data_IF_273057924920
#
_entry.id   IF_273057924920
#
_cell.length_a   1.000
_cell.length_b   1.000
_cell.length_c   1.000
_cell.angle_alpha   90.00
_cell.angle_beta   90.00
_cell.angle_gamma   90.00
#
_symmetry.space_group_name_H-M   'P 1'
#
loop_
_entity.id
_entity.type
_entity.pdbx_description
1 polymer ?
#
# COMPACT_ATOMS: atom_id res chain seq x y z
N UNK A 1 2.17 -7.70 -3.85
CA UNK A 1 1.57 -8.68 -3.19
C UNK A 1 0.09 -8.54 -3.75
N UNK A 2 -0.65 -9.50 -3.17
CA UNK A 2 -2.15 -9.17 -3.39
C UNK A 2 -2.58 -10.57 -2.28
N UNK A 3 -4.02 -10.41 -2.08
CA UNK A 3 -4.47 -11.47 -1.25
C UNK A 3 -4.79 -12.66 -2.32
N UNK A 4 -4.21 -14.12 -1.94
CA UNK A 4 -4.56 -15.09 -2.64
C UNK A 4 -5.71 -15.47 -3.16
N UNK A 5 -6.62 -15.14 -2.27
CA UNK A 5 -8.32 -15.65 -2.78
C UNK A 5 -8.93 -14.32 -3.23
N UNK A 6 -8.98 -14.48 -4.72
CA UNK A 6 -9.50 -13.39 -5.54
C UNK A 6 -10.80 -13.19 -5.29
N UNK A 7 -11.64 -14.28 -4.89
CA UNK A 7 -13.22 -13.96 -4.85
C UNK A 7 -13.86 -13.65 -3.17
N UNK A 8 -12.40 -13.61 -2.22
CA UNK A 8 -13.02 -12.67 -1.04
C UNK A 8 -13.26 -11.48 -1.14
N UNK A 9 -14.41 -11.25 -0.77
CA UNK A 9 -14.83 -9.86 -0.16
C UNK A 9 -13.57 -8.67 0.31
N UNK A 10 -12.37 -9.18 0.67
CA UNK A 10 -11.44 -8.71 1.39
C UNK A 10 -10.30 -8.27 0.04
N UNK A 11 -10.27 -9.18 -0.70
CA UNK A 11 -9.38 -8.84 -1.76
C UNK A 11 -8.65 -7.74 -2.04
N UNK A 12 -7.26 -7.80 -2.12
CA UNK A 12 -6.86 -6.57 -2.86
C UNK A 12 -5.32 -7.10 -3.76
N UNK A 13 -5.12 -6.03 -4.73
CA UNK A 13 -3.96 -6.60 -5.40
C UNK A 13 -2.89 -5.01 -5.58
N UNK A 14 -1.59 -4.71 -5.15
CA UNK A 14 -0.51 -4.33 -4.68
C UNK A 14 0.61 -4.18 -5.98
N UNK A 15 0.87 -3.52 -6.82
CA UNK A 15 1.74 -3.94 -8.24
C UNK A 15 2.62 -2.22 -7.88
N UNK A 16 3.81 -2.92 -8.14
CA UNK A 16 4.61 -1.39 -8.09
C UNK A 16 5.18 -1.50 -9.89
N UNK A 17 5.73 -0.45 -10.49
CA UNK A 17 6.00 -0.42 -11.83
C UNK A 17 7.36 0.40 -11.74
N UNK A 18 8.14 -0.24 -12.00
CA UNK A 18 9.81 0.47 -12.10
C UNK A 18 10.14 1.22 -12.96
N UNK A 19 10.84 2.44 -13.19
CA UNK A 19 11.03 2.74 -14.56
C UNK A 19 12.80 1.56 -14.88
N UNK A 20 12.29 2.17 -16.48
CA UNK A 20 13.65 1.51 -16.98
C UNK A 20 15.38 1.85 -16.14
N UNK A 21 15.92 0.89 -16.22
CA UNK A 21 17.00 1.12 -15.14
C UNK A 21 18.14 0.87 -16.26
N UNK A 22 18.54 2.08 -16.85
CA UNK A 22 19.33 2.80 -17.72
C UNK A 22 20.48 3.66 -16.85
N UNK A 23 21.92 2.86 -16.44
CA UNK A 23 22.87 3.96 -15.87
C UNK A 23 22.69 5.24 -16.56
N UNK A 24 21.81 5.95 -17.19
CA UNK A 24 21.83 7.26 -17.26
C UNK A 24 21.13 8.08 -16.40
N UNK A 25 21.26 9.07 -15.98
CA UNK A 25 20.99 10.13 -14.41
C UNK A 25 19.11 10.05 -14.90
N UNK A 26 18.22 8.92 -14.70
CA UNK A 26 16.87 9.24 -15.10
C UNK A 26 16.31 8.72 -13.58
N UNK A 27 15.11 10.18 -12.81
CA UNK A 27 14.51 9.89 -11.53
C UNK A 27 13.64 8.44 -11.56
N UNK A 28 13.95 7.72 -10.81
CA UNK A 28 13.12 6.07 -10.98
C UNK A 28 11.75 6.22 -10.80
N UNK A 29 10.59 6.30 -11.67
CA UNK A 29 9.59 6.60 -11.62
C UNK A 29 9.10 5.29 -11.21
N UNK A 30 9.02 5.29 -9.75
CA UNK A 30 7.85 3.96 -9.04
C UNK A 30 6.08 4.51 -9.04
N UNK A 31 5.39 3.69 -10.09
CA UNK A 31 4.16 4.03 -9.99
C UNK A 31 3.51 2.37 -9.43
N UNK A 32 2.61 2.73 -8.43
CA UNK A 32 1.91 1.80 -7.52
C UNK A 32 0.22 2.15 -8.08
N UNK A 33 0.19 0.86 -7.96
CA UNK A 33 -1.21 0.67 -7.98
C UNK A 33 -1.96 -0.69 -7.52
N UNK A 34 -2.91 -0.24 -7.17
CA UNK A 34 -4.10 -0.81 -5.80
C UNK A 34 -4.99 -0.95 -6.51
N UNK A 35 -5.42 -2.18 -6.39
CA UNK A 35 -6.85 -3.01 -7.26
C UNK A 35 -7.68 -3.55 -6.18
N UNK A 36 -8.91 -3.08 -5.80
CA UNK A 36 -9.56 -3.34 -5.03
C UNK A 36 -10.63 -4.06 -6.14
N UNK A 37 -12.38 -4.63 -5.29
CA UNK A 37 -13.35 -4.77 -6.21
C UNK A 37 -14.21 -3.93 -6.58
N UNK A 38 -13.97 -3.38 -8.02
CA UNK A 38 -14.35 -2.60 -8.20
C UNK A 38 -14.07 -1.32 -8.07
N UNK A 39 -12.68 -1.08 -7.85
CA UNK A 39 -11.90 0.14 -8.03
C UNK A 39 -10.73 0.34 -8.33
N UNK A 40 -9.78 1.15 -8.73
CA UNK A 40 -8.66 1.18 -9.01
C UNK A 40 -7.73 1.97 -8.53
N UNK A 41 -6.77 2.19 -8.56
CA UNK A 41 -6.09 3.36 -7.61
C UNK A 41 -4.21 3.78 -8.04
N UNK A 42 -4.16 4.36 -8.45
CA UNK A 42 -2.65 4.86 -9.18
C UNK A 42 -2.08 5.61 -8.61
N UNK A 43 -1.04 5.48 -7.80
CA UNK A 43 -0.36 6.61 -6.98
C UNK A 43 0.89 6.80 -7.86
N UNK A 44 1.73 7.98 -7.83
CA UNK A 44 2.94 8.21 -8.38
C UNK A 44 3.58 9.66 -7.98
N UNK A 45 4.51 9.72 -7.51
CA UNK A 45 5.04 10.54 -7.08
C UNK A 45 3.80 11.81 -6.01
N UNK A 46 3.30 11.00 -5.39
CA UNK A 46 2.16 11.70 -4.48
C UNK A 46 0.51 12.31 -5.03
N UNK A 47 0.67 12.16 -6.70
CA UNK A 47 -0.44 12.12 -7.52
C UNK A 47 -1.17 10.82 -7.06
N UNK A 48 -2.82 11.20 -7.21
CA UNK A 48 -3.66 9.86 -7.19
C UNK A 48 -4.51 10.27 -8.07
N UNK A 49 -4.39 8.77 -9.10
CA UNK A 49 -5.73 8.74 -9.79
C UNK A 49 -7.16 7.45 -9.32
N UNK A 50 -7.75 7.64 -8.91
CA UNK A 50 -9.08 6.73 -8.96
C UNK A 50 -9.85 6.48 -9.72
N UNK A 51 -9.98 5.16 -10.67
CA UNK A 51 -10.28 4.92 -11.55
C UNK A 51 -10.34 5.32 -12.94
N UNK A 52 -8.59 6.10 -13.29
CA UNK A 52 -8.13 6.62 -14.35
C UNK A 52 -8.64 8.22 -14.24
N UNK A 53 -8.58 8.79 -13.13
CA UNK A 53 -9.32 10.05 -13.17
C UNK A 53 -8.43 10.62 -11.67
N UNK A 54 -7.94 11.70 -12.09
CA UNK A 54 -7.00 12.61 -11.72
C UNK A 54 -8.29 12.56 -9.43
N UNK A 55 -8.10 12.82 -8.67
CA UNK A 55 -8.67 12.95 -7.66
C UNK A 55 -7.43 14.11 -6.41
N UNK A 56 -8.51 14.81 -5.85
CA UNK A 56 -7.09 15.78 -4.75
C UNK A 56 -7.81 15.05 -3.38
N UNK A 57 -6.85 15.24 -2.83
CA UNK A 57 -6.50 14.47 -1.52
C UNK A 57 -7.14 15.71 -0.34
N UNK A 58 -7.92 14.66 0.58
CA UNK A 58 -8.32 13.90 1.28
C UNK A 58 -9.80 13.44 0.54
N UNK A 59 -9.95 12.01 0.05
CA UNK A 59 -11.04 12.00 -0.67
C UNK A 59 -11.64 10.30 0.03
N UNK A 60 -12.85 10.61 -0.10
CA UNK A 60 -13.73 9.54 0.76
C UNK A 60 -14.51 8.62 -0.66
N UNK A 61 -14.39 7.42 -0.74
CA UNK A 61 -14.81 6.41 -1.51
C UNK A 61 -16.13 5.67 -0.67
N UNK A 62 -17.10 5.01 -1.85
CA UNK A 62 -18.07 4.05 -1.14
C UNK A 62 -17.24 2.79 -0.70
N UNK A 63 -18.03 1.99 0.35
CA UNK A 63 -17.38 1.23 0.91
C UNK A 63 -16.36 1.01 1.60
N UNK A 64 -16.54 2.67 2.80
CA UNK A 64 -15.36 2.74 3.69
C UNK A 64 -13.77 2.60 3.09
N UNK A 65 -13.54 3.22 1.57
CA UNK A 65 -12.61 3.60 1.75
C UNK A 65 -11.88 4.58 1.58
N UNK A 66 -11.03 5.37 2.18
CA UNK A 66 -10.62 6.87 2.13
C UNK A 66 -9.20 7.09 1.74
N UNK A 67 -8.54 7.75 1.47
CA UNK A 67 -7.73 8.07 0.74
C UNK A 67 -6.85 9.79 1.43
N UNK A 68 -6.24 9.63 1.83
CA UNK A 68 -5.53 10.81 2.94
C UNK A 68 -4.10 10.89 2.46
N UNK A 69 -3.28 12.37 2.36
CA UNK A 69 -1.78 12.61 2.33
C UNK A 69 -1.35 12.46 3.92
N UNK A 70 -0.36 11.91 4.33
CA UNK A 70 0.51 11.60 5.58
C UNK A 70 1.97 12.58 4.78
N UNK A 71 2.42 12.54 5.72
CA UNK A 71 3.99 12.24 5.97
C UNK A 71 4.56 11.40 6.57
N UNK A 72 5.98 10.55 6.00
CA UNK A 72 6.42 9.29 6.63
C UNK A 72 6.89 9.45 8.15
N UNK A 73 7.45 8.62 8.94
CA UNK A 73 7.94 9.07 10.42
C UNK A 73 8.72 9.91 10.70
N UNK A 74 9.99 10.22 9.32
CA UNK A 74 10.93 10.76 9.59
C UNK A 74 10.84 11.89 9.21
N UNK A 75 9.06 12.63 8.58
CA UNK A 75 8.59 13.23 7.95
C UNK A 75 9.39 14.11 7.34
N UNK A 76 10.29 13.46 6.34
CA UNK A 76 11.23 13.51 5.08
C UNK A 76 9.98 13.59 3.74
N UNK A 77 9.28 12.85 4.02
CA UNK A 77 8.63 12.68 2.36
C UNK A 77 6.93 12.60 2.56
N UNK A 78 6.08 13.30 1.96
CA UNK A 78 5.21 13.25 1.45
C UNK A 78 4.37 11.55 1.02
N UNK A 79 3.50 11.38 2.07
CA UNK A 79 2.87 9.87 1.54
C UNK A 79 1.21 10.02 1.03
N UNK A 80 0.79 8.94 0.89
CA UNK A 80 -0.38 9.02 0.03
C UNK A 80 -0.47 7.40 1.34
N UNK A 81 -1.77 7.88 2.05
CA UNK A 81 -2.59 6.64 2.67
C UNK A 81 -3.82 6.27 2.20
N UNK A 82 -3.78 5.35 1.72
CA UNK A 82 -5.26 4.53 1.54
C UNK A 82 -5.74 3.54 2.88
N UNK A 83 -6.64 3.93 3.11
CA UNK A 83 -7.56 3.24 4.49
C UNK A 83 -8.77 2.26 3.99
N UNK A 84 -8.96 0.97 4.74
CA UNK A 84 -10.02 0.48 4.25
C UNK A 84 -10.90 0.27 5.08
N UNK A 85 -12.17 0.44 6.03
CA UNK A 85 -12.59 0.44 7.05
C UNK A 85 -13.72 -0.32 7.18
N UNK A 86 -13.48 -1.90 8.08
CA UNK A 86 -14.82 -2.25 8.25
C UNK A 86 -15.39 -2.69 9.70
N UNK A 87 -16.22 -1.90 9.91
CA UNK A 87 -16.56 -1.58 11.37
C UNK A 87 -15.46 -0.54 12.06
N UNK A 88 -15.54 -0.92 12.98
CA UNK A 88 -14.42 -0.47 14.46
C UNK A 88 -13.02 -0.51 14.06
N UNK A 89 -12.97 -1.46 13.14
CA UNK A 89 -10.92 -1.22 12.90
C UNK A 89 -10.56 -1.14 11.50
N UNK A 90 -9.27 -0.90 11.29
CA UNK A 90 -9.28 -0.54 9.72
C UNK A 90 -8.78 -1.93 9.55
N UNK A 91 -9.14 -2.34 8.22
CA UNK A 91 -8.90 -3.61 7.40
C UNK A 91 -7.82 -3.45 6.70
N UNK A 92 -7.60 -3.01 6.15
CA UNK A 92 -6.26 -2.78 5.08
C UNK A 92 -6.06 -1.40 4.90
N UNK A 93 -4.95 -0.90 5.04
CA UNK A 93 -3.85 0.81 5.34
C UNK A 93 -2.90 0.21 4.58
N UNK A 94 -2.58 1.04 3.52
CA UNK A 94 -1.38 0.79 2.43
C UNK A 94 -1.01 2.38 2.58
N UNK A 95 0.03 2.71 2.93
CA UNK A 95 1.12 4.27 3.10
C UNK A 95 2.32 3.44 1.42
N UNK A 96 1.98 4.57 0.95
CA UNK A 96 3.16 4.45 -0.86
C UNK A 96 4.11 6.03 0.06
N UNK A 97 5.20 5.75 -0.18
CA UNK A 97 6.22 7.03 -0.63
C UNK A 97 6.41 6.83 -1.93
N UNK A 98 7.48 7.68 -2.56
CA UNK A 98 8.43 7.55 -3.64
C UNK A 98 9.12 6.04 -4.08
N UNK A 99 9.75 6.10 -2.83
CA UNK A 99 10.56 4.55 -2.91
C UNK A 99 10.11 3.20 -1.93
N UNK A 100 9.35 3.51 -0.98
CA UNK A 100 8.59 2.90 -0.23
C UNK A 100 7.33 2.36 0.07
N UNK A 101 6.82 1.22 0.01
CA UNK A 101 5.30 0.69 0.39
C UNK A 101 5.05 0.56 1.96
N UNK A 102 4.34 0.42 2.63
CA UNK A 102 3.93 -0.19 4.25
C UNK A 102 2.12 -0.97 3.79
N UNK A 103 2.24 -1.89 4.12
CA UNK A 103 0.72 -2.19 4.45
C UNK A 103 0.78 -2.80 5.36
N UNK A 104 -0.46 -2.37 5.75
CA UNK A 104 -1.07 -2.82 7.49
C UNK A 104 -2.16 -3.57 7.58
N UNK A 105 -2.48 -4.98 7.75
CA UNK A 105 -3.21 -5.60 7.77
C UNK A 105 -3.62 -6.17 8.90
N UNK A 106 -5.16 -6.54 9.11
CA UNK A 106 -5.37 -7.64 10.51
C UNK A 106 -4.72 -8.99 10.67
N UNK A 107 -4.51 -9.44 11.78
CA UNK A 107 -3.67 -11.00 11.43
C UNK A 107 -4.51 -12.30 11.00
N UNK A 108 -6.07 -11.95 10.81
CA UNK A 108 -6.64 -13.03 9.51
C UNK A 108 -5.95 -12.96 7.77
N UNK A 109 -4.93 -11.66 7.38
CA UNK A 109 -4.29 -12.16 6.34
C UNK A 109 -3.55 -13.05 6.83
N UNK A 110 -2.79 -12.96 7.54
CA UNK A 110 -1.71 -14.01 8.00
C UNK A 110 -1.80 -15.69 6.89
N UNK A 111 -1.11 -15.68 6.31
CA UNK A 111 -0.76 -17.13 5.47
C UNK A 111 -1.41 -17.24 4.24
N UNK A 112 -2.44 -16.02 4.02
CA UNK A 112 -3.39 -15.31 2.76
C UNK A 112 -2.91 -14.81 1.88
N UNK A 113 -1.69 -14.14 2.19
CA UNK A 113 -1.35 -13.20 1.01
C UNK A 113 0.17 -13.91 0.06
N UNK A 114 -0.13 -13.36 -1.57
CA UNK A 114 0.97 -13.99 -2.46
C UNK A 114 1.58 -12.89 -2.77
N UNK A 115 2.73 -12.93 -4.04
CA UNK A 115 3.41 -12.18 -4.57
C UNK A 115 4.79 -12.21 -4.26
N UNK A 116 5.40 -10.96 -4.77
CA UNK A 116 7.05 -10.59 -4.40
C UNK A 116 7.37 -10.42 -3.09
N UNK A 117 6.24 -10.10 -2.15
CA UNK A 117 6.02 -10.24 -0.71
C UNK A 117 6.08 -11.78 -0.43
N UNK A 118 6.59 -12.94 -0.92
CA UNK A 118 5.84 -14.49 -0.58
C UNK A 118 6.64 -14.70 0.15
N UNK A 119 5.70 -15.00 1.14
CA UNK A 119 5.80 -15.34 2.31
C UNK A 119 6.88 -15.84 2.75
N UNK A 120 7.03 -14.05 3.25
CA UNK A 120 8.71 -13.52 3.96
C UNK A 120 7.56 -13.58 5.83
N UNK A 121 7.62 -14.08 6.40
CA UNK A 121 7.73 -13.94 7.77
C UNK A 121 8.99 -13.04 8.12
N UNK A 122 8.93 -11.46 7.90
CA UNK A 122 9.65 -10.61 8.59
C UNK A 122 8.44 -9.65 9.41
N UNK A 123 8.61 -10.31 10.82
CA UNK A 123 7.86 -9.43 11.65
C UNK A 123 8.94 -8.45 12.37
N UNK A 124 7.78 -6.78 11.78
CA UNK A 124 8.24 -5.72 12.82
C UNK A 124 7.19 -5.85 13.70
N UNK A 125 7.69 -6.00 14.96
CA UNK A 125 6.74 -5.39 15.96
C UNK A 125 6.31 -4.00 16.39
N UNK A 126 5.38 -3.47 15.71
CA UNK A 126 5.15 -2.39 16.15
C UNK A 126 4.01 -2.31 17.19
N UNK A 127 4.69 -2.51 18.08
CA UNK A 127 3.86 -2.02 19.57
C UNK A 127 3.08 -0.84 19.87
N UNK A 128 1.97 -0.66 19.24
CA UNK A 128 1.31 0.56 19.60
C UNK A 128 0.42 -0.26 20.28
N UNK A 129 0.48 0.61 21.91
CA UNK A 129 -0.27 0.23 22.88
C UNK A 129 -1.91 0.41 22.90
N UNK A 130 -2.44 -0.20 22.98
CA UNK A 130 -4.33 -0.06 22.81
C UNK A 130 -4.75 -0.43 22.00
N UNK A 131 -5.33 -1.90 21.62
CA UNK A 131 -6.28 -2.54 20.77
C UNK A 131 -5.77 -2.75 19.27
N UNK A 132 -6.23 -3.69 18.78
CA UNK A 132 -5.55 -4.53 17.42
C UNK A 132 -4.46 -5.31 16.76
N UNK A 133 -4.08 -5.93 17.27
CA UNK A 133 -2.69 -6.85 16.76
C UNK A 133 -3.26 -6.93 14.95
N UNK A 134 -1.55 -5.86 14.43
CA UNK A 134 -2.00 -5.72 12.85
C UNK A 134 -0.64 -6.04 12.61
N UNK A 135 -0.14 -6.97 11.32
CA UNK A 135 0.37 -7.25 10.50
C UNK A 135 0.88 -6.01 10.00
N UNK A 136 2.26 -5.62 9.80
CA UNK A 136 2.99 -4.44 8.98
C UNK A 136 3.89 -5.01 8.19
N UNK A 137 3.79 -5.31 6.67
CA UNK A 137 4.71 -5.59 5.48
C UNK A 137 5.40 -3.83 5.29
N UNK A 138 6.63 -4.01 5.18
CA UNK A 138 7.43 -2.64 4.89
C UNK A 138 8.24 -3.40 3.47
N UNK A 139 7.20 -2.89 2.64
CA UNK A 139 8.23 -3.08 1.36
C UNK A 139 9.40 -1.92 0.54
N UNK A 140 10.34 -2.00 1.53
CA UNK A 140 11.13 -0.75 0.98
C UNK A 140 11.40 -1.70 -0.76
N UNK A 141 11.20 -0.12 -1.58
CA UNK A 141 11.87 -1.38 -2.59
C UNK A 141 13.50 -1.26 -2.13
N UNK A 142 14.06 -2.45 -1.79
CA UNK A 142 15.50 -1.76 -1.59
C UNK A 142 15.97 -2.42 -3.00
N UNK A 143 16.97 -1.28 -3.14
CA UNK A 143 17.80 -0.78 -4.17
C UNK A 143 19.01 -2.34 -3.97
N UNK A 144 19.21 -3.22 -3.51
CA UNK A 144 19.67 -4.14 -4.03
C UNK A 144 19.42 -5.51 -4.59
N UNK A 145 19.39 -5.69 -5.86
CA UNK A 145 19.88 -6.67 -7.03
C UNK A 145 20.30 -6.32 -7.95
N UNK A 146 21.52 -7.03 -8.03
CA UNK A 146 22.89 -6.93 -8.71
C UNK A 146 23.04 -5.56 -9.53
#
# INVERSE_FOLDING_TARGET
MSLCDEASVHWFSLISYHGPCDGSSYRLVTVFQILLHGSSFTIQEGTVKVNGQFVSLPHGLPSGVSLSSGVNQDKSEVIVILRRDTGMESELEIEIGVTMVAVKVPLWYLGKLCGLCGNLMTFTHTIHSGHGFSLTFLTVASLDDV
#
